data_IF_891681435125
#
_entry.id   IF_891681435125
#
_cell.length_a   1.000
_cell.length_b   1.000
_cell.length_c   1.000
_cell.angle_alpha   90.00
_cell.angle_beta   90.00
_cell.angle_gamma   90.00
#
_symmetry.space_group_name_H-M   'P 1'
#
loop_
_entity.id
_entity.type
_entity.pdbx_description
1 polymer ?
#
# COMPACT_ATOMS: atom_id res chain seq x y z
N UNK A 1 -12.00 4.74 -69.24
CA UNK A 1 -10.59 3.93 -68.66
C UNK A 1 -9.88 4.60 -68.06
N UNK A 2 -9.94 4.56 -66.79
CA UNK A 2 -8.80 5.14 -66.05
C UNK A 2 -8.58 4.04 -64.58
N UNK A 3 -7.77 3.40 -64.61
CA UNK A 3 -6.68 2.61 -63.32
C UNK A 3 -6.73 3.61 -62.28
N UNK A 4 -7.34 2.89 -61.21
CA UNK A 4 -6.66 3.70 -60.05
C UNK A 4 -5.08 3.14 -59.65
N UNK A 5 -4.63 4.12 -58.61
CA UNK A 5 -3.05 3.70 -58.69
C UNK A 5 -3.63 3.56 -57.33
N UNK A 6 -3.07 2.24 -56.72
CA UNK A 6 -3.38 2.26 -54.89
C UNK A 6 -2.24 3.09 -54.39
N UNK A 7 -2.82 4.09 -53.39
CA UNK A 7 -2.22 4.80 -52.59
C UNK A 7 -2.99 3.98 -51.16
N UNK A 8 -1.86 2.98 -51.08
CA UNK A 8 -2.32 2.70 -49.95
C UNK A 8 -1.09 1.03 -48.74
N UNK A 9 0.24 2.52 -48.62
CA UNK A 9 1.25 1.35 -48.27
C UNK A 9 2.52 3.22 -47.54
N UNK A 10 1.86 3.57 -46.68
CA UNK A 10 2.74 4.27 -45.85
C UNK A 10 2.21 4.68 -44.29
N UNK A 11 1.16 4.65 -44.13
CA UNK A 11 0.73 4.31 -42.39
C UNK A 11 0.81 3.61 -41.37
N UNK A 12 1.58 2.34 -41.44
CA UNK A 12 1.79 1.22 -40.74
C UNK A 12 3.17 1.06 -40.12
N UNK A 13 4.05 1.65 -40.65
CA UNK A 13 5.82 1.93 -39.99
C UNK A 13 5.44 2.73 -38.57
N UNK A 14 5.20 3.91 -38.53
CA UNK A 14 5.30 4.75 -37.60
C UNK A 14 4.65 4.12 -36.73
N UNK A 15 3.51 3.90 -35.97
CA UNK A 15 3.11 3.36 -34.94
C UNK A 15 4.00 2.34 -33.72
N UNK A 16 4.61 1.07 -34.96
CA UNK A 16 5.01 0.04 -34.55
C UNK A 16 6.83 0.35 -34.13
N UNK A 17 6.91 2.03 -34.70
CA UNK A 17 8.64 2.22 -34.23
C UNK A 17 8.18 2.84 -32.40
N UNK A 18 7.48 3.71 -32.62
CA UNK A 18 7.11 4.08 -31.38
C UNK A 18 6.38 3.24 -30.02
N UNK A 19 6.20 2.16 -30.48
CA UNK A 19 5.73 1.27 -29.84
C UNK A 19 7.50 0.72 -28.80
N UNK A 20 8.04 0.18 -30.20
CA UNK A 20 9.17 -0.01 -29.74
C UNK A 20 9.91 0.60 -29.01
N UNK A 21 10.12 1.80 -28.77
CA UNK A 21 10.81 2.94 -28.19
C UNK A 21 9.72 2.67 -26.96
N UNK A 22 8.92 2.82 -27.00
CA UNK A 22 8.19 2.53 -25.14
C UNK A 22 7.85 1.03 -24.62
N UNK A 23 8.98 0.13 -25.30
CA UNK A 23 9.13 -1.34 -24.78
C UNK A 23 11.00 -1.40 -24.77
N UNK A 24 11.16 -0.23 -24.04
CA UNK A 24 12.13 -0.56 -23.60
C UNK A 24 11.97 -0.84 -22.09
N UNK A 25 11.64 -2.37 -21.75
CA UNK A 25 11.71 -2.70 -20.38
C UNK A 25 11.55 -1.27 -19.14
N UNK A 26 10.65 -1.43 -18.62
CA UNK A 26 10.06 -0.57 -17.47
C UNK A 26 10.23 -2.02 -16.39
N UNK A 27 11.68 -2.28 -16.60
CA UNK A 27 12.10 -3.01 -15.02
C UNK A 27 12.76 -1.67 -14.12
N UNK A 28 11.30 -1.23 -13.65
CA UNK A 28 11.48 -0.33 -12.66
C UNK A 28 12.17 -0.41 -11.39
N UNK A 29 12.39 -1.89 -11.64
CA UNK A 29 13.60 -2.40 -10.56
C UNK A 29 14.81 -2.59 -10.26
N UNK A 30 15.86 -1.73 -10.51
CA UNK A 30 17.48 -2.18 -10.90
C UNK A 30 18.14 -1.09 -9.79
N UNK A 31 18.89 -1.40 -8.66
CA UNK A 31 20.09 -0.61 -8.27
C UNK A 31 19.52 0.30 -6.89
N UNK A 32 19.79 -0.20 -5.66
CA UNK A 32 20.02 0.05 -4.78
C UNK A 32 19.08 0.59 -3.59
N UNK A 33 17.67 1.15 -3.80
CA UNK A 33 16.49 1.65 -3.29
C UNK A 33 17.30 2.05 -1.84
N UNK A 34 16.67 3.25 -1.89
CA UNK A 34 16.82 4.40 -0.92
C UNK A 34 15.74 3.30 0.53
N UNK A 35 15.81 3.76 1.35
CA UNK A 35 15.13 3.19 2.53
C UNK A 35 13.97 4.33 2.80
N UNK A 36 12.94 3.64 3.15
CA UNK A 36 11.61 4.11 3.01
C UNK A 36 11.11 5.81 3.69
N UNK A 37 11.83 5.90 4.21
CA UNK A 37 11.93 7.29 5.12
C UNK A 37 12.41 8.38 4.20
N UNK A 38 14.00 8.03 3.45
CA UNK A 38 14.70 8.66 2.77
C UNK A 38 13.78 8.78 1.36
N UNK A 39 13.11 7.79 1.07
CA UNK A 39 12.42 7.99 -0.12
C UNK A 39 11.06 9.08 0.08
N UNK A 40 10.82 9.07 0.98
CA UNK A 40 9.56 9.92 1.81
C UNK A 40 10.15 11.44 2.01
N UNK A 41 10.75 11.39 2.73
CA UNK A 41 11.63 13.02 3.12
C UNK A 41 12.38 13.18 2.65
N UNK A 42 12.62 12.75 1.50
CA UNK A 42 13.51 13.75 0.31
C UNK A 42 12.59 14.30 -0.63
N UNK A 43 11.28 13.49 -1.11
CA UNK A 43 10.35 14.06 -1.96
C UNK A 43 9.35 15.17 -1.13
N UNK A 44 8.39 15.42 -1.91
CA UNK A 44 7.45 16.24 -2.28
C UNK A 44 6.30 15.61 -1.27
N UNK A 45 6.61 15.09 -0.14
CA UNK A 45 5.59 14.74 0.60
C UNK A 45 4.42 15.61 1.14
N UNK A 46 3.04 15.22 1.45
CA UNK A 46 1.88 15.35 1.91
C UNK A 46 2.03 15.10 3.60
N UNK A 47 1.30 16.15 3.88
CA UNK A 47 1.18 15.67 5.31
C UNK A 47 -0.43 15.73 5.64
N UNK A 48 -1.32 14.90 6.44
CA UNK A 48 -2.68 14.86 6.86
C UNK A 48 -2.47 14.33 8.34
N UNK A 49 -3.31 14.83 9.60
CA UNK A 49 -4.02 14.81 10.57
C UNK A 49 -5.24 13.97 11.04
N UNK A 50 -5.63 13.24 11.13
CA UNK A 50 -6.68 12.41 11.68
C UNK A 50 -7.19 11.94 13.00
N UNK A 51 -8.14 12.19 13.28
CA UNK A 51 -8.29 11.49 14.62
C UNK A 51 -9.10 10.18 14.03
N UNK A 52 -8.97 9.24 14.76
CA UNK A 52 -9.76 8.17 15.12
C UNK A 52 -9.66 7.32 16.58
N UNK A 53 -10.92 6.86 17.24
CA UNK A 53 -10.97 6.51 18.17
C UNK A 53 -10.15 7.54 19.15
N UNK A 54 -9.45 7.13 19.75
CA UNK A 54 -8.57 7.38 20.87
C UNK A 54 -7.36 8.61 20.40
N UNK A 55 -6.77 7.92 19.08
CA UNK A 55 -6.14 8.51 18.19
C UNK A 55 -5.71 9.78 17.75
N UNK A 56 -4.73 10.49 17.90
CA UNK A 56 -4.48 11.54 16.89
C UNK A 56 -3.44 11.59 15.52
N UNK A 57 -3.85 10.66 14.62
CA UNK A 57 -2.58 10.49 13.83
C UNK A 57 -2.00 11.91 12.77
N UNK A 58 -0.79 11.89 13.16
CA UNK A 58 0.13 12.98 12.09
C UNK A 58 0.40 11.88 11.10
N UNK A 59 0.12 11.94 9.56
CA UNK A 59 0.35 11.44 8.32
C UNK A 59 1.18 11.96 7.47
N UNK A 60 2.49 11.67 7.25
CA UNK A 60 3.28 12.14 5.82
C UNK A 60 3.26 10.84 4.95
N UNK A 61 2.81 11.34 3.99
CA UNK A 61 2.66 10.41 2.72
C UNK A 61 3.40 11.33 1.39
N UNK A 62 3.79 9.87 0.46
CA UNK A 62 3.50 10.52 -0.82
C UNK A 62 2.98 9.62 -1.95
N UNK A 63 2.01 10.08 -2.72
CA UNK A 63 1.20 9.22 -3.13
C UNK A 63 1.45 8.47 -4.72
N UNK A 64 2.66 8.39 -5.57
CA UNK A 64 3.72 7.61 -6.18
C UNK A 64 5.11 7.96 -5.67
N UNK A 65 6.02 6.83 -5.44
CA UNK A 65 7.64 7.53 -5.06
C UNK A 65 8.19 7.65 -6.27
N UNK A 66 9.14 8.24 -6.50
CA UNK A 66 10.07 8.49 -7.17
C UNK A 66 10.69 7.68 -7.77
N UNK A 67 11.65 7.19 -8.81
CA UNK A 67 12.17 6.18 -9.89
C UNK A 67 13.36 5.66 -8.68
N UNK A 68 14.04 6.14 -7.59
CA UNK A 68 14.98 5.76 -6.72
C UNK A 68 14.33 5.32 -5.74
N UNK A 69 13.37 5.01 -5.44
CA UNK A 69 13.17 4.03 -4.27
C UNK A 69 12.74 2.36 -4.19
N UNK A 70 12.84 2.37 -3.28
CA UNK A 70 12.12 0.85 -2.81
C UNK A 70 11.02 0.34 -3.71
N UNK A 71 10.00 1.02 -3.99
CA UNK A 71 9.11 0.81 -4.58
C UNK A 71 8.17 2.14 -5.47
N UNK A 72 9.34 2.54 -6.61
CA UNK A 72 8.63 3.14 -7.85
C UNK A 72 7.42 3.21 -7.96
N UNK A 73 6.72 4.55 -8.30
CA UNK A 73 5.26 4.80 -8.60
C UNK A 73 4.35 4.47 -7.59
N UNK A 74 4.47 3.75 -6.64
CA UNK A 74 3.60 3.56 -5.33
C UNK A 74 3.53 4.21 -4.50
N UNK A 75 2.57 4.37 -3.47
CA UNK A 75 1.98 5.43 -2.09
C UNK A 75 3.30 4.66 -1.14
N UNK A 76 4.03 5.83 -0.54
CA UNK A 76 4.83 5.46 0.27
C UNK A 76 4.00 6.39 1.69
N UNK A 77 4.12 5.63 2.70
CA UNK A 77 3.30 6.42 3.67
C UNK A 77 4.03 6.08 5.41
N UNK A 78 4.30 7.02 6.11
CA UNK A 78 4.47 6.94 7.91
C UNK A 78 3.69 7.78 8.40
N UNK A 79 2.88 6.74 9.32
CA UNK A 79 2.24 6.85 10.20
C UNK A 79 3.22 7.40 12.24
N UNK A 80 2.68 8.85 12.34
CA UNK A 80 2.49 9.11 13.57
C UNK A 80 1.68 9.34 14.26
N UNK A 81 2.26 8.89 15.71
CA UNK A 81 0.66 8.59 16.92
C UNK A 81 1.18 9.19 18.00
N UNK A 82 0.20 10.47 18.24
CA UNK A 82 0.26 11.44 19.18
C UNK A 82 0.20 10.32 20.88
N UNK A 83 -0.51 9.65 21.00
CA UNK A 83 -0.49 8.94 22.28
C UNK A 83 0.23 7.94 22.15
N UNK A 84 0.63 7.27 23.50
CA UNK A 84 1.17 6.07 24.01
C UNK A 84 1.51 4.71 23.26
N UNK A 85 1.55 4.58 22.43
CA UNK A 85 1.79 2.77 21.88
C UNK A 85 2.86 2.44 21.58
N UNK A 86 2.67 1.18 21.62
CA UNK A 86 3.71 0.49 21.95
C UNK A 86 4.16 -0.50 20.81
N UNK A 87 3.52 -0.54 19.58
CA UNK A 87 3.13 -1.66 18.41
C UNK A 87 2.08 -1.22 17.34
N UNK A 88 2.00 -1.85 16.49
CA UNK A 88 1.04 -1.63 14.86
C UNK A 88 0.65 -2.88 14.48
N UNK A 89 -0.41 -3.24 14.44
CA UNK A 89 -1.34 -4.08 13.64
C UNK A 89 -1.55 -3.39 12.19
N UNK A 90 -1.66 -4.19 11.38
CA UNK A 90 -1.94 -4.06 10.21
C UNK A 90 -2.73 -5.52 9.44
N UNK A 91 -3.55 -5.25 8.93
CA UNK A 91 -5.06 -5.88 8.54
C UNK A 91 -5.00 -5.61 6.83
N UNK A 92 -4.30 -6.21 5.96
CA UNK A 92 -4.81 -6.16 4.53
C UNK A 92 -5.59 -6.94 3.85
N UNK A 93 -5.79 -5.83 2.84
CA UNK A 93 -7.22 -6.24 2.07
C UNK A 93 -6.71 -6.23 0.62
N UNK A 94 -6.81 -7.40 -0.28
CA UNK A 94 -6.29 -7.44 -1.39
C UNK A 94 -6.82 -8.40 -2.41
N UNK A 95 -7.04 -8.15 -3.86
CA UNK A 95 -7.58 -9.01 -4.87
C UNK A 95 -6.36 -9.74 -5.19
N UNK A 96 -5.53 -9.65 -5.03
CA UNK A 96 -4.20 -10.31 -5.85
C UNK A 96 -4.10 -11.76 -5.29
N UNK A 97 -4.46 -12.25 -6.72
CA UNK A 97 -4.47 -14.02 -6.99
C UNK A 97 -5.93 -14.46 -5.81
N UNK A 98 -6.89 -13.90 -5.72
CA UNK A 98 -8.00 -14.25 -4.93
C UNK A 98 -8.38 -15.70 -4.75
N UNK A 99 -8.72 -15.47 -3.44
CA UNK A 99 -9.77 -17.08 -3.10
C UNK A 99 -10.50 -16.42 -2.70
N UNK A 100 -11.29 -15.90 -3.16
CA UNK A 100 -12.53 -14.57 -2.66
C UNK A 100 -11.96 -13.70 -1.40
N UNK A 101 -10.69 -12.73 -2.44
CA UNK A 101 -10.26 -11.63 -1.87
C UNK A 101 -9.92 -11.03 -0.62
N UNK A 102 -8.61 -11.78 -0.46
CA UNK A 102 -8.02 -12.07 0.71
C UNK A 102 -8.04 -10.94 1.67
N UNK A 103 -7.86 -11.57 3.20
CA UNK A 103 -7.75 -10.51 4.41
C UNK A 103 -6.65 -11.33 4.85
N UNK A 104 -5.82 -10.33 5.31
CA UNK A 104 -4.73 -11.29 6.38
C UNK A 104 -3.86 -10.22 7.27
N UNK A 105 -3.60 -10.47 8.55
CA UNK A 105 -2.56 -9.97 9.01
C UNK A 105 -1.31 -9.81 8.49
N UNK A 106 -0.55 -8.43 8.30
CA UNK A 106 0.58 -7.95 7.55
C UNK A 106 1.85 -8.20 8.34
N UNK A 107 1.94 -9.52 9.03
CA UNK A 107 3.34 -10.10 9.64
C UNK A 107 3.57 -11.56 9.74
N UNK A 108 4.55 -11.57 10.26
CA UNK A 108 5.48 -13.13 10.50
C UNK A 108 4.27 -13.49 12.15
N UNK A 109 3.42 -14.49 11.80
CA UNK A 109 2.60 -14.51 13.16
C UNK A 109 3.32 -15.02 14.17
N UNK A 110 3.82 -16.69 13.41
CA UNK A 110 5.06 -17.38 13.93
C UNK A 110 6.31 -16.38 14.87
N UNK A 111 6.57 -16.06 14.77
CA UNK A 111 8.05 -15.45 14.53
C UNK A 111 7.61 -14.30 15.54
N UNK A 112 6.90 -13.33 14.93
CA UNK A 112 6.44 -11.95 15.60
C UNK A 112 5.36 -11.80 15.40
N UNK A 113 3.91 -11.52 15.96
CA UNK A 113 2.53 -11.21 15.13
C UNK A 113 2.42 -9.29 15.42
N UNK A 114 3.28 -9.23 15.29
CA UNK A 114 3.29 -7.43 15.18
C UNK A 114 3.64 -6.93 14.09
N UNK A 115 3.34 -5.92 13.38
CA UNK A 115 4.04 -5.34 12.30
C UNK A 115 5.66 -4.87 12.96
N UNK A 116 5.17 -3.21 13.40
CA UNK A 116 6.59 -3.07 14.12
C UNK A 116 6.38 -2.76 15.56
N UNK A 117 7.68 -2.80 16.52
CA UNK A 117 7.52 -2.61 17.47
C UNK A 117 8.25 -0.94 18.42
N UNK A 118 7.72 -0.59 19.22
CA UNK A 118 8.53 0.65 19.74
C UNK A 118 9.10 1.94 18.28
N UNK A 119 8.49 1.63 17.25
CA UNK A 119 8.61 2.72 15.96
C UNK A 119 7.67 3.11 15.35
N UNK A 120 7.53 4.15 14.95
CA UNK A 120 6.68 4.84 14.35
C UNK A 120 6.56 3.87 12.79
N UNK A 121 4.76 3.91 11.91
CA UNK A 121 4.39 2.79 11.71
C UNK A 121 5.55 3.57 9.93
N UNK A 122 6.06 2.55 9.22
CA UNK A 122 6.24 2.74 7.93
C UNK A 122 5.96 1.48 6.81
N UNK A 123 5.37 2.05 5.81
CA UNK A 123 5.17 1.36 4.97
C UNK A 123 5.27 1.33 3.03
N UNK A 124 5.76 0.47 2.27
CA UNK A 124 5.71 0.78 0.74
C UNK A 124 5.42 -0.57 0.30
N UNK A 125 3.96 -0.68 -0.10
CA UNK A 125 3.84 -1.78 -0.61
C UNK A 125 4.64 -2.24 -1.69
N UNK A 126 5.25 -3.62 -1.33
CA UNK A 126 5.88 -3.74 -2.76
C UNK A 126 5.10 -5.14 -3.80
N UNK A 127 5.21 -4.40 -4.85
CA UNK A 127 4.09 -5.29 -5.87
C UNK A 127 4.59 -4.87 -7.95
N UNK A 128 5.02 -6.27 -8.33
CA UNK A 128 5.32 -5.59 -9.45
C UNK A 128 4.15 -5.83 -10.70
N UNK A 129 4.25 -4.83 -11.38
CA UNK A 129 3.04 -4.89 -12.48
C UNK A 129 3.68 -4.74 -13.94
N UNK A 130 2.83 -4.60 -14.81
CA UNK A 130 3.76 -4.30 -15.95
C UNK A 130 1.84 -3.94 -17.46
N UNK A 131 2.53 -3.46 -18.18
CA UNK A 131 1.22 -3.17 -18.95
C UNK A 131 0.58 -4.39 -19.82
N UNK A 132 0.70 -5.57 -19.58
CA UNK A 132 0.34 -6.79 -19.85
C UNK A 132 -0.06 -7.52 -19.04
N UNK A 133 0.44 -7.48 -17.42
CA UNK A 133 0.29 -8.62 -16.05
C UNK A 133 0.06 -7.28 -14.92
N UNK A 134 -0.80 -7.44 -13.93
CA UNK A 134 -1.62 -7.12 -13.44
C UNK A 134 -1.87 -7.95 -12.23
N UNK A 135 -1.36 -7.86 -11.03
CA UNK A 135 -1.33 -9.24 -9.91
C UNK A 135 -2.42 -8.41 -9.03
N UNK A 136 -2.68 -7.84 -8.88
CA UNK A 136 -4.25 -7.09 -8.46
C UNK A 136 -4.72 -6.16 -8.76
N UNK A 137 -5.98 -5.84 -8.44
CA UNK A 137 -6.44 -4.09 -8.96
C UNK A 137 -6.75 -3.25 -7.32
N UNK A 138 -6.23 -4.17 -6.28
CA UNK A 138 -6.17 -3.03 -5.28
C UNK A 138 -5.43 -3.49 -3.93
N UNK A 139 -5.08 -2.78 -3.30
CA UNK A 139 -4.19 -3.00 -1.94
C UNK A 139 -4.80 -1.77 -0.90
N UNK A 140 -5.60 -2.30 0.63
CA UNK A 140 -5.94 -1.73 0.86
C UNK A 140 -5.33 -2.35 2.42
N UNK A 141 -4.73 -1.48 3.51
CA UNK A 141 -4.90 -1.73 4.74
C UNK A 141 -5.58 -0.98 6.10
N UNK A 142 -5.74 -1.51 7.02
CA UNK A 142 -6.11 -1.36 8.10
C UNK A 142 -5.08 -1.27 9.13
N UNK A 143 -4.53 0.49 9.48
CA UNK A 143 -3.27 0.12 10.02
C UNK A 143 -3.61 0.72 11.87
N UNK A 144 -3.45 -0.49 12.72
CA UNK A 144 -3.74 -0.05 14.15
C UNK A 144 -2.70 0.60 14.97
N UNK A 145 -2.46 1.27 15.54
CA UNK A 145 -1.98 1.67 16.59
C UNK A 145 -2.32 0.75 17.86
N UNK A 146 -1.36 0.22 19.00
CA UNK A 146 -1.82 -0.68 19.54
C UNK A 146 -0.99 -0.39 21.23
N UNK A 147 -1.11 -1.16 21.67
CA UNK A 147 -0.59 -0.71 23.35
C UNK A 147 -0.56 -2.19 23.83
N UNK A 148 0.68 -3.00 23.50
CA UNK A 148 0.48 -4.46 24.17
C UNK A 148 1.24 -4.42 25.51
N UNK A 149 0.43 -5.61 26.61
CA UNK A 149 0.79 -6.04 27.58
C UNK A 149 1.18 -7.23 27.63
N UNK A 150 2.43 -7.56 27.11
CA UNK A 150 3.09 -8.87 27.40
C UNK A 150 2.42 -10.05 28.38
N UNK A 151 2.85 -9.34 29.85
CA UNK A 151 2.67 -10.12 31.40
C UNK A 151 1.26 -10.79 30.89
N UNK A 152 0.50 -9.55 30.83
CA UNK A 152 -1.11 -9.68 30.65
C UNK A 152 -1.81 -10.46 29.69
N UNK A 153 -1.03 -10.40 28.82
CA UNK A 153 -1.79 -10.79 27.45
C UNK A 153 -2.65 -9.62 26.70
N UNK A 154 -2.18 -8.86 26.75
CA UNK A 154 -3.80 -7.66 26.73
C UNK A 154 -3.33 -7.18 25.54
N UNK A 155 -4.56 -6.24 24.13
CA UNK A 155 -3.77 -5.54 23.29
C UNK A 155 -5.30 -4.90 23.61
N UNK A 156 -4.49 -3.43 23.86
CA UNK A 156 -5.55 -1.99 23.68
C UNK A 156 -5.26 -1.39 22.45
N UNK A 157 -6.26 -1.29 21.65
CA UNK A 157 -6.18 -0.42 20.39
C UNK A 157 -6.68 0.83 20.43
N UNK A 158 -5.89 1.86 20.21
CA UNK A 158 -6.02 3.07 20.29
C UNK A 158 -7.05 3.92 19.68
N UNK A 159 -6.72 3.42 18.20
CA UNK A 159 -7.01 4.09 17.26
C UNK A 159 -6.28 3.50 15.74
N UNK A 160 -7.01 3.28 14.61
CA UNK A 160 -6.24 3.05 13.25
C UNK A 160 -7.13 4.03 12.24
N UNK A 161 -5.94 3.58 11.03
CA UNK A 161 -6.32 4.77 9.49
C UNK A 161 -6.65 3.15 8.85
N UNK A 162 -7.35 3.75 7.29
CA UNK A 162 -7.37 3.06 6.02
C UNK A 162 -6.26 3.94 5.05
N UNK A 163 -5.92 3.21 4.13
CA UNK A 163 -5.09 3.61 3.65
C UNK A 163 -4.85 2.64 2.25
N UNK A 164 -4.14 2.48 1.38
CA UNK A 164 -3.69 2.06 0.31
C UNK A 164 -3.81 2.66 -1.21
N UNK A 165 -3.52 1.38 -2.49
CA UNK A 165 -3.77 1.83 -3.80
C UNK A 165 -4.63 0.92 -4.34
N UNK A 166 -5.00 1.66 -5.69
CA UNK A 166 -5.72 0.93 -7.00
C UNK A 166 -4.81 1.12 -7.88
N UNK A 167 -5.33 -0.27 -8.98
CA UNK A 167 -4.20 -0.63 -10.11
C UNK A 167 -5.04 -0.47 -11.12
N UNK A 168 -5.77 0.71 -11.73
CA UNK A 168 -6.70 0.86 -12.65
C UNK A 168 -6.68 0.56 -14.10
N UNK A 169 -7.01 -0.01 -15.00
CA UNK A 169 -6.62 -0.59 -16.33
C UNK A 169 -6.03 0.74 -17.21
N UNK A 170 -6.43 2.01 -16.80
CA UNK A 170 -5.36 3.26 -16.92
C UNK A 170 -6.15 4.31 -16.20
N UNK A 171 -4.49 4.32 -15.19
CA UNK A 171 -3.65 4.67 -15.97
C UNK A 171 -1.99 3.84 -15.69
N UNK A 172 -1.38 4.00 -16.00
CA UNK A 172 -0.12 4.16 -15.86
C UNK A 172 0.48 3.44 -14.28
N UNK A 173 0.30 4.17 -13.53
CA UNK A 173 0.77 4.33 -12.00
C UNK A 173 -0.36 3.76 -11.12
N UNK A 174 -0.17 3.49 -9.85
CA UNK A 174 -1.25 3.07 -8.55
C UNK A 174 -1.61 4.48 -8.23
N UNK A 175 -2.93 4.85 -7.92
CA UNK A 175 -3.63 5.68 -7.50
C UNK A 175 -3.57 5.17 -6.58
N UNK A 176 -3.30 6.29 -5.28
CA UNK A 176 -3.70 6.06 -3.87
C UNK A 176 -4.67 6.42 -3.53
N UNK A 177 -4.73 5.16 -2.67
CA UNK A 177 -6.31 5.47 -1.60
C UNK A 177 -5.78 6.17 -0.24
N UNK A 178 -6.07 7.73 -0.31
CA UNK A 178 -5.78 8.90 0.73
C UNK A 178 -6.08 8.17 1.94
N UNK A 179 -5.30 7.95 2.94
CA UNK A 179 -5.26 7.92 4.56
C UNK A 179 -6.69 8.59 4.66
N UNK A 180 -7.39 7.78 5.93
CA UNK A 180 -9.11 8.01 6.45
C UNK A 180 -8.99 7.25 7.82
N UNK A 181 -9.55 8.04 9.08
CA UNK A 181 -10.21 7.16 10.01
C UNK A 181 -10.67 6.65 9.68
N UNK A 182 -10.88 5.15 10.52
CA UNK A 182 -11.74 4.19 10.91
C UNK A 182 -12.81 4.22 11.36
N UNK A 183 -14.08 3.82 10.86
CA UNK A 183 -15.43 4.04 11.56
C UNK A 183 -15.34 2.77 12.31
N UNK A 184 -16.56 2.79 13.50
CA UNK A 184 -17.11 1.74 14.18
C UNK A 184 -16.94 0.29 13.80
N UNK A 185 -17.85 0.29 12.84
CA UNK A 185 -18.17 -1.08 12.10
C UNK A 185 -16.78 -1.69 11.31
N UNK A 186 -15.79 -0.95 10.99
CA UNK A 186 -14.01 -1.72 10.24
C UNK A 186 -13.83 -1.93 11.62
N UNK A 187 -14.06 -1.36 12.79
CA UNK A 187 -13.57 -1.96 13.80
C UNK A 187 -14.10 -3.34 14.17
N UNK A 188 -15.88 -3.25 14.04
CA UNK A 188 -16.17 -4.46 14.79
C UNK A 188 -15.84 -5.90 13.88
N UNK A 189 -15.50 -5.30 12.76
CA UNK A 189 -15.23 -6.57 11.66
C UNK A 189 -13.94 -6.84 11.79
N UNK A 190 -12.46 -6.05 12.30
CA UNK A 190 -11.01 -6.16 12.31
C UNK A 190 -11.10 -6.62 13.70
N UNK A 191 -11.55 -6.61 14.82
CA UNK A 191 -11.57 -6.85 15.94
C UNK A 191 -11.51 -8.74 16.02
N UNK A 192 -12.24 -9.31 15.33
CA UNK A 192 -12.89 -10.49 14.54
C UNK A 192 -11.91 -11.49 14.32
N UNK A 193 -10.48 -10.47 13.14
CA UNK A 193 -9.35 -10.99 12.57
C UNK A 193 -8.97 -11.09 13.68
N UNK A 194 -8.48 -9.96 14.52
CA UNK A 194 -7.54 -10.20 15.37
C UNK A 194 -7.38 -11.05 16.57
N UNK A 195 -8.85 -11.31 16.88
CA UNK A 195 -9.13 -12.34 17.52
C UNK A 195 -8.81 -13.64 17.22
N UNK A 196 -9.20 -14.38 15.87
CA UNK A 196 -8.87 -15.41 15.30
C UNK A 196 -7.13 -15.64 15.04
N UNK A 197 -6.31 -14.98 14.92
CA UNK A 197 -4.97 -14.26 14.52
C UNK A 197 -4.07 -14.64 15.76
N UNK A 198 -4.30 -13.38 16.49
CA UNK A 198 -3.70 -13.54 17.62
C UNK A 198 -4.42 -14.24 19.10
N UNK A 199 -4.29 -15.83 18.98
CA UNK A 199 -4.80 -16.99 19.97
C UNK A 199 -4.09 -16.11 21.06
N UNK A 200 -4.74 -16.16 22.27
CA UNK A 200 -4.24 -16.14 23.47
C UNK A 200 -3.64 -14.96 24.34
N UNK A 201 -4.28 -13.81 23.32
CA UNK A 201 -4.30 -12.11 23.77
C UNK A 201 -5.65 -11.72 23.92
N UNK A 202 -5.99 -11.06 24.42
CA UNK A 202 -7.27 -10.21 25.18
C UNK A 202 -7.23 -9.24 24.02
N UNK A 203 -8.48 -8.43 23.37
CA UNK A 203 -8.43 -7.66 22.58
C UNK A 203 -9.27 -6.39 23.17
N UNK A 204 -8.82 -5.54 23.73
CA UNK A 204 -9.57 -4.30 24.26
C UNK A 204 -9.63 -2.95 23.52
#
# INVERSE_FOLDING_TARGET
>A
MLKPKNIFSSICFISIFLFILLWQDLKINNEVAEDIGNCLYKSNYKNLELNSREGDFNISYIPNAPRNCFNPSFPIIHIKLKQEHNAWLQIVRTDSSDKKLQKFIDTNLELHPFYTLEQDFYDAPLWYYTLFSKPLTYWTAHTYAVKIDNQNKTIKIIGGIKWGFRLAYFPIKPQMILPSSLDTNNWQVDVEVFKQALVGYKID
#
